data_IF_032469279159
#
_entry.id   IF_032469279159
#
_cell.length_a   1.000
_cell.length_b   1.000
_cell.length_c   1.000
_cell.angle_alpha   90.00
_cell.angle_beta   90.00
_cell.angle_gamma   90.00
#
_symmetry.space_group_name_H-M   'P 1'
#
loop_
_entity.id
_entity.type
_entity.pdbx_description
1 polymer ?
#
# COMPACT_ATOMS: atom_id res chain seq x y z
N UNK A 1 -2.67 2.31 -13.36
CA UNK A 1 -1.70 3.47 -12.88
C UNK A 1 -1.61 4.65 -14.01
N UNK A 2 -2.13 5.63 -13.79
CA UNK A 2 -1.37 6.88 -14.67
C UNK A 2 -0.16 7.08 -14.64
N UNK A 3 1.06 6.81 -15.68
CA UNK A 3 2.06 7.44 -15.83
C UNK A 3 2.69 8.82 -15.62
N UNK A 4 2.70 8.86 -14.04
CA UNK A 4 3.28 9.85 -13.33
C UNK A 4 4.97 10.12 -13.61
N UNK A 5 5.43 11.09 -13.84
CA UNK A 5 6.86 11.75 -13.80
C UNK A 5 7.50 11.33 -12.63
N UNK A 6 8.14 10.25 -12.62
CA UNK A 6 9.00 9.62 -11.26
C UNK A 6 9.33 10.68 -10.26
N UNK A 7 10.10 11.78 -10.61
CA UNK A 7 10.57 12.90 -10.02
C UNK A 7 9.18 13.84 -9.40
N UNK A 8 8.00 13.95 -9.95
CA UNK A 8 6.69 14.62 -9.54
C UNK A 8 6.34 13.56 -8.43
N UNK A 9 6.15 12.31 -8.37
CA UNK A 9 5.67 11.59 -7.78
C UNK A 9 6.58 11.52 -6.36
N UNK A 10 8.01 11.26 -6.63
CA UNK A 10 8.90 11.51 -5.09
C UNK A 10 8.20 12.91 -4.47
N UNK A 11 7.75 14.44 -5.03
CA UNK A 11 7.89 15.44 -4.30
C UNK A 11 6.00 15.22 -4.10
N UNK A 12 4.98 14.64 -4.34
CA UNK A 12 4.05 13.93 -3.80
C UNK A 12 4.55 13.51 -2.56
N UNK A 13 5.13 11.90 -2.57
CA UNK A 13 5.28 11.33 -1.26
C UNK A 13 5.99 11.97 -0.56
N UNK A 14 7.10 13.18 -0.58
CA UNK A 14 7.24 14.12 0.32
C UNK A 14 6.38 14.75 1.40
N UNK A 15 5.39 15.21 0.50
CA UNK A 15 4.32 16.08 1.25
C UNK A 15 3.25 15.58 1.74
N UNK A 16 3.17 14.24 1.30
CA UNK A 16 2.08 13.13 1.92
C UNK A 16 3.57 12.98 3.69
N UNK A 17 4.09 12.33 3.01
CA UNK A 17 5.19 12.14 5.10
C UNK A 17 4.89 13.81 6.10
N UNK A 18 4.86 14.67 5.37
CA UNK A 18 4.72 16.11 6.18
C UNK A 18 3.19 16.14 6.96
N UNK A 19 2.34 15.60 5.95
CA UNK A 19 1.29 15.54 6.52
C UNK A 19 1.17 14.24 7.27
N UNK A 20 1.59 13.31 8.08
CA UNK A 20 1.58 12.69 8.69
C UNK A 20 1.19 11.22 8.11
N UNK A 21 1.87 10.97 6.61
CA UNK A 21 1.18 9.71 5.61
C UNK A 21 2.27 9.36 5.65
N UNK A 22 2.34 8.12 5.57
CA UNK A 22 3.74 6.64 5.65
C UNK A 22 2.77 5.79 4.42
N UNK A 23 3.71 6.02 3.74
CA UNK A 23 3.47 4.96 2.57
C UNK A 23 5.27 4.10 2.65
N UNK A 24 4.86 2.61 2.64
CA UNK A 24 5.46 1.40 2.48
C UNK A 24 4.96 0.62 1.55
N UNK A 25 5.92 -0.02 0.43
CA UNK A 25 5.97 -1.08 -0.12
C UNK A 25 6.40 -2.43 0.67
N UNK A 26 5.58 -3.56 0.60
CA UNK A 26 5.62 -5.01 0.62
C UNK A 26 6.37 -5.80 0.07
N UNK A 27 8.35 -5.69 -0.26
CA UNK A 27 8.84 -6.33 -1.21
C UNK A 27 8.56 -7.87 -1.12
N UNK A 28 8.42 -8.53 -1.60
CA UNK A 28 8.27 -9.88 -1.90
C UNK A 28 7.07 -10.73 -0.91
N UNK A 29 6.12 -10.14 -0.64
CA UNK A 29 4.62 -10.88 -0.11
C UNK A 29 4.34 -11.77 -0.52
N UNK A 30 4.49 -13.05 -0.05
CA UNK A 30 4.42 -14.58 -0.70
C UNK A 30 3.04 -15.15 -0.87
N UNK A 31 1.85 -14.22 -0.07
CA UNK A 31 0.69 -14.43 -0.51
C UNK A 31 -0.38 -13.69 1.01
N UNK A 32 -1.09 -13.20 0.59
CA UNK A 32 -2.20 -12.16 1.15
C UNK A 32 -3.72 -13.22 1.66
N UNK A 33 -4.08 -13.39 2.83
CA UNK A 33 -5.65 -14.25 3.16
C UNK A 33 -6.49 -13.19 3.38
N UNK A 34 -7.86 -13.15 3.01
CA UNK A 34 -9.08 -12.32 3.23
C UNK A 34 -9.69 -13.38 3.61
N UNK A 35 -10.09 -13.61 4.99
CA UNK A 35 -11.08 -14.51 5.70
C UNK A 35 -12.54 -14.10 5.48
N UNK A 36 -13.48 -14.80 5.21
CA UNK A 36 -14.74 -14.18 5.11
C UNK A 36 -15.34 -15.16 5.71
N UNK A 37 -16.61 -14.86 7.02
CA UNK A 37 -17.43 -16.03 7.61
C UNK A 37 -17.72 -17.20 6.84
N UNK A 38 -17.89 -17.15 5.36
CA UNK A 38 -18.11 -18.06 4.43
C UNK A 38 -17.27 -19.08 3.34
N UNK A 39 -16.12 -17.89 3.61
CA UNK A 39 -15.13 -18.15 2.48
C UNK A 39 -13.88 -17.39 2.74
N UNK A 40 -12.70 -17.41 1.67
CA UNK A 40 -11.43 -17.45 1.53
C UNK A 40 -10.73 -17.10 0.80
N UNK A 41 -10.53 -15.71 0.37
CA UNK A 41 -9.60 -15.42 -0.62
C UNK A 41 -8.08 -15.31 -0.45
N UNK A 42 -7.51 -16.16 -1.61
CA UNK A 42 -5.69 -16.33 -1.14
C UNK A 42 -5.22 -15.26 -2.50
N UNK A 43 -4.38 -15.00 -2.55
CA UNK A 43 -3.60 -13.92 -3.50
C UNK A 43 -2.12 -14.39 -2.91
N UNK A 44 -1.66 -15.09 -4.31
CA UNK A 44 -0.42 -15.39 -4.27
C UNK A 44 0.42 -14.27 -4.61
N UNK A 45 1.55 -14.09 -4.53
CA UNK A 45 2.60 -13.43 -5.42
C UNK A 45 2.08 -11.43 -5.10
N UNK A 46 1.60 -11.28 -4.53
CA UNK A 46 0.61 -9.92 -4.24
C UNK A 46 1.77 -8.74 -4.64
N UNK A 47 1.55 -7.93 -5.04
CA UNK A 47 2.12 -6.86 -4.48
C UNK A 47 1.34 -5.61 -4.15
N UNK A 48 1.93 -5.18 -2.50
CA UNK A 48 1.43 -4.72 -1.06
C UNK A 48 2.36 -3.89 -1.07
N UNK A 49 1.11 -2.76 -0.75
CA UNK A 49 1.49 -1.51 -0.44
C UNK A 49 0.45 -1.13 1.11
N UNK A 50 1.54 -0.70 1.79
CA UNK A 50 0.68 0.15 3.25
C UNK A 50 0.76 1.39 3.24
N UNK A 51 -0.63 1.88 3.66
CA UNK A 51 -0.44 3.55 4.06
C UNK A 51 -1.35 3.92 5.58
N UNK A 52 0.02 4.06 5.59
CA UNK A 52 -0.39 4.77 7.17
C UNK A 52 -0.98 6.12 7.41
N UNK A 53 -2.03 7.12 8.03
CA UNK A 53 -2.46 7.93 8.59
C UNK A 53 -3.21 7.89 9.40
N UNK A 54 -2.46 8.59 10.32
CA UNK A 54 -3.67 9.09 12.00
C UNK A 54 -3.65 7.50 12.74
N UNK A 55 -2.89 6.81 12.67
CA UNK A 55 -3.02 5.54 13.37
C UNK A 55 -3.79 4.30 12.65
N UNK A 56 -4.39 4.95 11.01
CA UNK A 56 -4.96 3.55 10.67
C UNK A 56 -4.01 3.27 9.37
N UNK A 57 -4.06 2.35 9.35
CA UNK A 57 -3.45 1.37 7.98
C UNK A 57 -4.42 1.08 6.73
N UNK A 58 -4.09 1.54 6.07
CA UNK A 58 -5.03 0.76 4.16
C UNK A 58 -3.88 -0.10 3.65
N UNK A 59 -4.24 -0.98 3.74
CA UNK A 59 -3.78 -1.92 2.09
C UNK A 59 -4.06 -1.54 1.21
N UNK A 60 -3.34 -1.96 0.11
CA UNK A 60 -3.80 -1.99 -1.45
C UNK A 60 -2.95 -3.12 -2.37
#
# INVERSE_FOLDING_TARGET
MLPMNPRELQKQLRQLKKLGIKIDQLVDAEEVHIVLSDRKLILEKPDVFIVEFSGQKMFY
#
